data_IF_753975844265
#
_entry.id   IF_753975844265
#
_cell.length_a   1.000
_cell.length_b   1.000
_cell.length_c   1.000
_cell.angle_alpha   90.00
_cell.angle_beta   90.00
_cell.angle_gamma   90.00
#
_symmetry.space_group_name_H-M   'P 1'
#
loop_
_entity.id
_entity.type
_entity.pdbx_description
1 polymer ?
#
# COMPACT_ATOMS: atom_id res chain seq x y z
N UNK A 1 -19.42 -13.96 13.83
CA UNK A 1 -18.44 -14.12 13.25
C UNK A 1 -18.90 -15.78 12.64
N UNK A 2 -19.31 -15.83 10.67
CA UNK A 2 -19.80 -16.63 10.60
C UNK A 2 -18.40 -17.33 9.75
N UNK A 3 -18.07 -18.64 10.36
CA UNK A 3 -17.15 -19.44 9.57
C UNK A 3 -17.45 -20.33 8.51
N UNK A 4 -16.84 -19.90 7.40
CA UNK A 4 -17.35 -21.16 6.30
C UNK A 4 -16.24 -22.19 6.45
N UNK A 5 -16.45 -23.49 6.35
CA UNK A 5 -15.54 -24.87 5.87
C UNK A 5 -16.05 -25.07 4.58
N UNK A 6 -14.39 -25.00 3.77
CA UNK A 6 -14.21 -25.65 2.62
C UNK A 6 -14.01 -27.33 2.62
N UNK A 7 -14.69 -27.70 1.77
CA UNK A 7 -13.96 -29.24 1.28
C UNK A 7 -12.93 -29.13 0.52
N UNK A 8 -12.13 -29.74 1.13
CA UNK A 8 -10.17 -29.43 0.34
C UNK A 8 -10.52 -29.81 -1.16
N UNK A 9 -10.58 -29.05 -2.19
CA UNK A 9 -9.82 -28.90 -3.76
C UNK A 9 -9.00 -30.13 -4.14
N UNK A 10 -9.99 -30.72 -5.59
CA UNK A 10 -8.88 -31.64 -6.14
C UNK A 10 -7.86 -31.07 -6.49
N UNK A 11 -6.55 -30.82 -6.40
CA UNK A 11 -5.34 -30.49 -6.75
C UNK A 11 -5.44 -30.22 -8.67
N UNK A 12 -5.57 -28.96 -9.07
CA UNK A 12 -5.54 -29.08 -10.55
C UNK A 12 -4.63 -28.66 -11.56
N UNK A 13 -3.71 -28.23 -10.63
CA UNK A 13 -2.43 -27.89 -11.44
C UNK A 13 -0.86 -28.20 -10.25
N UNK A 14 0.18 -28.49 -11.18
CA UNK A 14 1.26 -28.85 -10.64
C UNK A 14 1.97 -27.92 -9.16
N UNK A 15 2.72 -28.31 -8.12
CA UNK A 15 3.30 -27.59 -7.50
C UNK A 15 4.25 -26.51 -7.97
N UNK A 16 4.95 -27.21 -8.97
CA UNK A 16 6.08 -26.67 -9.98
C UNK A 16 5.38 -24.97 -10.45
N UNK A 17 4.60 -25.83 -11.43
CA UNK A 17 3.48 -25.17 -11.94
C UNK A 17 2.86 -23.36 -11.35
N UNK A 18 2.55 -24.26 -10.33
CA UNK A 18 2.22 -23.08 -9.10
C UNK A 18 3.27 -22.10 -8.96
N UNK A 19 4.20 -22.27 -7.80
CA UNK A 19 5.74 -21.77 -7.91
C UNK A 19 6.39 -20.91 -9.28
N UNK A 20 5.96 -21.46 -10.37
CA UNK A 20 6.29 -20.57 -11.47
C UNK A 20 5.56 -19.82 -11.77
N UNK A 21 4.39 -19.61 -11.22
CA UNK A 21 2.89 -18.89 -11.68
C UNK A 21 3.19 -17.54 -10.78
N UNK A 22 3.42 -18.15 -9.31
CA UNK A 22 4.01 -16.94 -8.30
C UNK A 22 5.13 -16.02 -8.78
N UNK A 23 6.41 -16.53 -9.30
CA UNK A 23 7.61 -15.98 -9.91
C UNK A 23 6.79 -14.71 -10.61
N UNK A 24 5.80 -15.33 -11.54
CA UNK A 24 5.66 -14.46 -12.64
C UNK A 24 4.95 -13.43 -12.29
N UNK A 25 3.42 -13.51 -11.32
CA UNK A 25 2.74 -12.92 -10.59
C UNK A 25 3.82 -11.94 -10.09
N UNK A 26 4.34 -11.42 -9.34
CA UNK A 26 5.68 -10.89 -8.51
C UNK A 26 6.12 -10.14 -9.65
N UNK A 27 7.01 -10.59 -10.92
CA UNK A 27 7.34 -9.68 -11.76
C UNK A 27 6.72 -8.40 -12.55
N UNK A 28 4.82 -9.21 -12.40
CA UNK A 28 4.53 -7.92 -12.53
C UNK A 28 4.51 -7.17 -11.84
N UNK A 29 3.94 -7.46 -10.37
CA UNK A 29 4.73 -6.04 -9.70
C UNK A 29 5.65 -5.64 -9.59
N UNK A 30 7.10 -5.93 -9.03
CA UNK A 30 8.00 -5.56 -9.06
C UNK A 30 8.39 -4.84 -10.26
N UNK A 31 8.17 -5.26 -11.97
CA UNK A 31 8.78 -4.61 -12.64
C UNK A 31 7.47 -4.53 -13.90
N UNK A 32 6.43 -4.89 -13.62
CA UNK A 32 5.18 -4.96 -14.66
C UNK A 32 4.18 -3.54 -14.54
N UNK A 33 3.31 -3.76 -14.73
CA UNK A 33 2.12 -3.26 -15.25
C UNK A 33 1.54 -2.38 -13.42
N UNK A 34 1.90 -3.64 -12.00
CA UNK A 34 1.11 -3.24 -11.40
C UNK A 34 2.34 -2.82 -10.28
N UNK A 35 3.16 -2.27 -10.96
CA UNK A 35 4.18 -1.55 -10.17
C UNK A 35 3.62 -0.82 -8.93
N UNK A 36 2.36 0.14 -8.88
CA UNK A 36 2.33 1.04 -8.10
C UNK A 36 1.86 0.26 -7.13
N UNK A 37 1.89 -0.85 -7.01
CA UNK A 37 1.36 -1.56 -5.64
C UNK A 37 2.74 -2.24 -4.86
N UNK A 38 3.67 -2.26 -5.72
CA UNK A 38 5.38 -2.48 -5.12
C UNK A 38 5.70 -1.83 -3.73
N UNK A 39 5.92 -2.60 -3.03
CA UNK A 39 6.24 -2.08 -1.67
C UNK A 39 8.20 -2.96 -1.44
N UNK A 40 9.13 -2.06 -1.18
CA UNK A 40 10.62 -2.12 -0.80
C UNK A 40 10.64 -3.72 0.40
N UNK A 41 11.31 -4.28 0.09
CA UNK A 41 11.04 -5.34 1.22
C UNK A 41 10.13 -6.65 1.22
N UNK A 42 9.28 -6.09 0.80
CA UNK A 42 7.84 -6.98 0.42
C UNK A 42 7.66 -8.01 -0.86
N UNK A 43 7.53 -9.20 -0.86
CA UNK A 43 7.78 -10.03 -1.85
C UNK A 43 6.36 -10.15 -1.95
N UNK A 44 5.51 -9.39 -3.02
CA UNK A 44 4.07 -9.06 -3.81
C UNK A 44 4.11 -9.85 -5.25
N UNK A 45 2.66 -10.73 -4.82
CA UNK A 45 2.25 -10.87 -6.82
C UNK A 45 1.41 -10.34 -6.82
N UNK A 46 0.78 -9.99 -7.61
CA UNK A 46 -0.30 -9.74 -8.36
C UNK A 46 -0.58 -9.30 -9.74
N UNK A 47 -2.17 -9.11 -10.14
CA UNK A 47 -2.40 -9.39 -11.48
C UNK A 47 -4.03 -7.70 -11.84
N UNK A 48 -3.06 -6.88 -12.38
CA UNK A 48 -4.01 -5.75 -12.97
C UNK A 48 -5.26 -6.10 -13.65
N UNK A 49 -6.56 -5.68 -13.41
CA UNK A 49 -7.26 -6.01 -14.57
C UNK A 49 -7.99 -4.80 -14.49
N UNK A 50 -8.74 -4.67 -16.25
CA UNK A 50 -9.66 -3.33 -16.49
C UNK A 50 -10.79 -4.15 -17.80
N UNK A 51 -11.90 -3.92 -17.15
CA UNK A 51 -12.78 -4.46 -17.70
C UNK A 51 -14.23 -3.37 -17.91
N UNK A 52 -14.30 -3.25 -19.28
CA UNK A 52 -15.37 -2.63 -20.01
C UNK A 52 -17.05 -3.54 -19.72
N UNK A 53 -18.00 -2.56 -18.75
CA UNK A 53 -18.98 -3.02 -18.39
C UNK A 53 -20.50 -2.77 -19.79
N UNK A 54 -21.00 -3.83 -19.49
CA UNK A 54 -22.14 -3.87 -20.72
C UNK A 54 -23.45 -2.88 -20.61
N UNK A 55 -24.06 -2.51 -21.74
CA UNK A 55 -23.29 -2.99 -23.20
C UNK A 55 -21.51 -2.01 -23.42
N UNK A 56 -21.29 -2.93 -24.33
CA UNK A 56 -19.85 -2.11 -24.82
C UNK A 56 -19.74 -1.01 -25.42
N UNK A 57 -19.15 -0.12 -25.27
CA UNK A 57 -19.21 0.77 -26.11
C UNK A 57 -19.89 2.22 -25.03
N UNK A 58 -20.53 1.85 -23.82
CA UNK A 58 -20.83 2.30 -22.33
C UNK A 58 -19.74 3.63 -22.18
N UNK A 59 -18.46 3.32 -22.32
CA UNK A 59 -17.79 4.04 -21.58
C UNK A 59 -17.35 3.88 -20.04
N UNK A 60 -18.24 3.11 -19.83
CA UNK A 60 -17.87 2.16 -18.81
C UNK A 60 -17.20 1.24 -18.02
N UNK A 61 -16.23 1.02 -17.15
CA UNK A 61 -15.18 0.55 -17.24
C UNK A 61 -15.30 -0.09 -15.25
N UNK A 62 -14.97 -1.26 -15.09
CA UNK A 62 -14.68 -1.10 -13.67
C UNK A 62 -13.09 -1.67 -13.87
N UNK A 63 -12.42 -1.07 -12.97
CA UNK A 63 -11.12 -1.06 -12.76
C UNK A 63 -10.84 -2.26 -11.32
N UNK A 64 -9.39 -3.04 -11.28
CA UNK A 64 -9.48 -3.69 -10.57
C UNK A 64 -7.54 -4.49 -10.29
N UNK A 65 -7.40 -4.73 -8.93
CA UNK A 65 -6.17 -5.43 -8.65
C UNK A 65 -6.17 -6.49 -7.57
N UNK A 66 -6.40 -7.47 -7.86
CA UNK A 66 -5.33 -8.55 -7.13
C UNK A 66 -4.36 -8.99 -6.85
N UNK A 67 -3.94 -8.95 -5.33
CA UNK A 67 -2.35 -9.37 -5.41
C UNK A 67 -2.32 -10.04 -3.78
N UNK A 68 -1.34 -11.20 -3.60
CA UNK A 68 -0.99 -11.79 -2.29
C UNK A 68 0.16 -11.33 -2.17
N UNK A 69 0.82 -11.49 -0.59
CA UNK A 69 2.02 -11.56 -0.13
C UNK A 69 2.28 -12.27 1.31
N UNK A 70 3.28 -13.02 1.67
CA UNK A 70 4.59 -12.82 0.65
C UNK A 70 4.22 -13.80 -0.57
N UNK A 71 4.87 -13.58 -1.79
CA UNK A 71 4.82 -14.02 -3.37
C UNK A 71 5.48 -15.96 -3.13
N UNK A 72 6.20 -16.24 -2.60
CA UNK A 72 6.89 -17.57 -1.83
C UNK A 72 5.89 -17.98 -1.53
N UNK A 73 5.17 -17.61 -0.21
CA UNK A 73 4.23 -18.41 0.73
C UNK A 73 3.36 -17.47 1.28
N UNK A 74 1.96 -17.33 0.49
CA UNK A 74 0.81 -16.17 0.76
C UNK A 74 0.44 -16.51 2.09
N UNK A 75 0.32 -15.69 2.99
CA UNK A 75 -0.93 -14.96 3.88
C UNK A 75 -1.92 -14.43 3.82
N UNK A 76 -1.50 -13.12 2.88
CA UNK A 76 -2.17 -12.25 2.31
C UNK A 76 -3.03 -12.46 0.71
N UNK A 77 -4.51 -12.43 0.90
CA UNK A 77 -5.07 -11.84 -0.70
C UNK A 77 -6.29 -11.05 -0.26
N UNK A 78 -5.66 -9.93 -1.22
CA UNK A 78 -6.44 -8.68 -1.40
C UNK A 78 -7.00 -8.52 -2.86
N UNK A 79 -7.87 -7.40 -2.89
CA UNK A 79 -8.58 -7.59 -4.30
C UNK A 79 -9.39 -5.84 -4.11
N UNK A 80 -8.93 -5.15 -4.63
CA UNK A 80 -9.20 -3.89 -4.55
C UNK A 80 -10.19 -3.82 -6.05
N UNK A 81 -11.60 -3.07 -6.10
CA UNK A 81 -12.31 -2.73 -7.17
C UNK A 81 -12.86 -1.81 -7.23
N UNK A 82 -12.68 -0.82 -8.19
CA UNK A 82 -13.20 0.37 -8.36
C UNK A 82 -14.40 0.65 -9.48
N UNK A 83 -15.21 0.78 -9.63
CA UNK A 83 -16.48 0.31 -10.16
C UNK A 83 -16.48 1.99 -10.78
N UNK A 84 -16.71 2.10 -12.27
CA UNK A 84 -17.64 3.40 -12.82
C UNK A 84 -16.52 4.44 -12.70
N UNK A 85 -15.14 4.17 -12.68
CA UNK A 85 -14.12 5.81 -12.10
C UNK A 85 -13.98 6.46 -13.09
N UNK A 86 -14.29 7.63 -12.83
CA UNK A 86 -14.33 9.34 -13.45
C UNK A 86 -13.18 9.55 -14.37
N UNK A 87 -12.27 9.16 -15.43
CA UNK A 87 -11.33 9.83 -16.09
C UNK A 87 -10.39 8.47 -16.35
N UNK A 88 -9.38 8.42 -15.73
CA UNK A 88 -8.59 7.24 -15.73
C UNK A 88 -9.47 5.99 -14.88
N UNK A 89 -9.17 4.65 -15.99
CA UNK A 89 -10.27 3.09 -15.51
C UNK A 89 -8.84 1.98 -15.95
N UNK A 90 -7.69 2.44 -15.97
CA UNK A 90 -6.62 1.46 -16.27
C UNK A 90 -6.22 0.91 -14.01
N UNK A 91 -6.66 -0.64 -14.57
CA UNK A 91 -6.39 -0.97 -12.80
C UNK A 91 -5.28 -0.80 -12.15
N UNK A 92 -3.81 -0.84 -12.86
CA UNK A 92 -2.46 -0.86 -12.32
C UNK A 92 -2.51 0.79 -12.10
N UNK A 93 -3.06 1.85 -12.65
CA UNK A 93 -3.21 3.25 -12.46
C UNK A 93 -3.84 3.87 -11.30
N UNK A 94 -4.97 3.38 -10.68
CA UNK A 94 -6.03 3.53 -10.22
C UNK A 94 -6.14 2.88 -9.14
N UNK A 95 -5.83 1.60 -9.00
CA UNK A 95 -5.91 0.30 -8.16
C UNK A 95 -4.53 -0.13 -7.45
N UNK A 96 -3.66 -0.19 -7.89
CA UNK A 96 -2.47 -0.10 -8.06
C UNK A 96 -2.01 0.69 -6.11
N UNK A 97 -2.17 1.96 -6.62
CA UNK A 97 -1.89 2.92 -4.82
C UNK A 97 -2.69 2.39 -4.04
N UNK A 98 -4.05 2.18 -4.33
CA UNK A 98 -5.11 1.72 -3.16
C UNK A 98 -4.54 0.49 -2.61
N UNK A 99 -4.35 -0.57 -3.65
CA UNK A 99 -3.72 -1.89 -3.18
C UNK A 99 -2.32 -1.48 -2.37
N UNK A 100 -1.29 -0.40 -2.37
CA UNK A 100 0.20 -0.45 -2.14
C UNK A 100 -0.61 0.09 -0.65
N UNK A 101 -1.24 0.97 -0.38
CA UNK A 101 -1.34 1.32 1.21
C UNK A 101 -2.96 0.55 1.89
N UNK A 102 -2.87 -0.73 1.39
CA UNK A 102 -3.24 -1.51 2.03
C UNK A 102 -2.57 -2.08 2.39
N UNK A 103 -1.72 -3.08 1.47
CA UNK A 103 -0.59 -3.66 2.17
C UNK A 103 0.74 -3.36 3.03
N UNK A 104 0.68 -1.92 2.18
CA UNK A 104 1.93 -1.73 3.48
C UNK A 104 1.39 -1.42 5.08
N UNK A 105 0.14 -1.25 5.21
CA UNK A 105 -0.19 -0.84 6.31
C UNK A 105 -0.78 -2.78 7.05
N UNK A 106 -1.22 -3.32 6.28
CA UNK A 106 -1.95 -4.84 6.75
C UNK A 106 -0.50 -6.03 7.13
N UNK A 107 0.79 -5.71 5.78
CA UNK A 107 1.54 -6.48 6.12
C UNK A 107 2.37 -6.35 7.38
N UNK A 108 2.46 -5.79 8.55
CA UNK A 108 3.43 -5.23 9.24
C UNK A 108 2.37 -5.49 10.59
N UNK A 109 1.16 -5.10 10.37
CA UNK A 109 0.29 -5.60 11.35
C UNK A 109 0.56 -7.06 11.63
N UNK A 110 0.20 -8.16 10.45
CA UNK A 110 -0.02 -9.22 10.56
C UNK A 110 0.69 -10.06 10.66
N UNK A 111 2.56 -9.21 11.57
CA UNK A 111 3.76 -9.69 11.63
C UNK A 111 4.76 -10.35 10.50
N UNK A 112 4.21 -9.84 9.45
CA UNK A 112 5.26 -9.87 7.99
C UNK A 112 6.53 -9.08 7.97
N UNK A 113 7.40 -9.06 8.42
CA UNK A 113 8.86 -8.25 8.46
C UNK A 113 9.06 -8.32 6.89
N UNK A 114 9.70 -6.81 6.89
CA UNK A 114 10.11 -7.04 5.58
C UNK A 114 11.73 -7.22 5.31
N UNK A 115 11.58 -8.00 3.71
CA UNK A 115 13.18 -8.55 3.48
C UNK A 115 13.65 -7.79 2.32
N UNK A 116 14.53 -6.91 2.73
CA UNK A 116 15.51 -6.07 2.03
C UNK A 116 16.34 -7.02 0.87
N UNK A 117 16.25 -6.61 -0.50
CA UNK A 117 17.64 -6.68 -0.80
C UNK A 117 18.07 -5.64 -0.95
N UNK A 118 20.47 -5.63 -1.24
CA UNK A 118 20.70 -4.72 -0.93
C UNK A 118 20.39 -3.72 -1.79
N UNK A 119 19.69 -3.16 -3.19
CA UNK A 119 19.23 -2.22 -3.14
C UNK A 119 18.78 -1.18 -2.74
N UNK A 120 17.40 -2.27 -2.49
CA UNK A 120 15.93 -1.86 -1.61
C UNK A 120 16.40 -1.31 -0.20
N UNK A 121 17.54 -1.88 0.34
CA UNK A 121 18.05 -1.67 1.99
C UNK A 121 18.35 -0.49 1.68
N UNK A 122 19.36 0.11 0.93
CA UNK A 122 20.08 1.48 0.44
C UNK A 122 18.97 2.79 -0.21
N UNK A 123 17.88 2.35 -0.64
CA UNK A 123 16.84 3.18 -0.97
C UNK A 123 15.66 3.51 0.34
N UNK A 124 15.62 2.47 1.31
CA UNK A 124 15.15 2.12 2.84
C UNK A 124 15.93 2.95 3.27
N UNK A 125 17.29 3.38 3.43
CA UNK A 125 17.64 4.08 4.27
C UNK A 125 17.97 5.37 3.59
N UNK A 126 17.19 5.79 2.70
CA UNK A 126 17.49 7.63 1.75
C UNK A 126 15.97 8.21 2.42
N UNK A 127 15.03 6.84 2.29
CA UNK A 127 13.85 7.38 2.31
C UNK A 127 13.66 7.42 4.39
N UNK A 128 14.04 7.33 4.80
CA UNK A 128 13.66 7.36 6.25
C UNK A 128 14.14 8.20 6.73
N UNK A 129 13.19 9.12 7.61
CA UNK A 129 13.75 10.38 8.22
C UNK A 129 13.48 10.43 9.71
N UNK A 130 13.72 10.79 11.24
CA UNK A 130 13.14 10.72 12.41
C UNK A 130 12.14 11.85 12.07
N UNK A 131 11.30 11.72 12.80
CA UNK A 131 9.95 12.33 13.35
C UNK A 131 10.11 13.90 14.60
N UNK A 132 10.40 14.58 13.77
CA UNK A 132 10.68 15.68 14.74
C UNK A 132 9.37 15.55 15.40
N UNK A 133 9.37 16.61 17.10
CA UNK A 133 8.68 17.17 17.31
C UNK A 133 7.70 18.36 16.53
N UNK A 134 6.74 18.17 16.97
CA UNK A 134 5.77 18.87 16.65
C UNK A 134 4.64 19.74 17.40
N UNK A 135 4.59 19.38 19.22
CA UNK A 135 4.23 19.35 19.96
C UNK A 135 4.34 20.64 20.47
N UNK A 136 3.64 21.24 21.00
CA UNK A 136 3.46 23.03 21.58
C UNK A 136 4.01 23.76 20.43
N UNK A 137 3.56 23.50 18.95
CA UNK A 137 3.90 24.14 17.87
C UNK A 137 2.01 24.30 17.35
N UNK A 138 2.05 26.43 17.33
CA UNK A 138 0.80 26.33 16.63
C UNK A 138 0.90 25.78 15.26
N UNK A 139 -0.61 25.41 15.35
CA UNK A 139 -1.02 24.63 13.68
C UNK A 139 -0.71 25.27 12.56
N UNK A 140 -0.11 26.63 12.40
CA UNK A 140 0.59 27.41 11.35
C UNK A 140 1.93 26.95 11.31
N UNK A 141 2.86 27.36 12.31
CA UNK A 141 4.43 27.14 12.55
C UNK A 141 4.33 25.05 12.07
N UNK A 142 3.34 23.90 12.46
CA UNK A 142 3.63 22.72 12.30
C UNK A 142 3.77 22.73 10.62
N UNK A 143 2.64 23.25 10.13
CA UNK A 143 2.19 23.11 8.89
C UNK A 143 3.43 23.32 7.80
N UNK A 144 4.27 24.52 8.14
CA UNK A 144 4.97 25.38 7.79
C UNK A 144 6.52 24.40 7.54
N UNK A 145 6.64 23.91 8.82
CA UNK A 145 8.07 23.57 9.39
C UNK A 145 7.80 21.93 8.53
N UNK A 146 7.10 21.15 8.75
CA UNK A 146 6.47 19.95 7.64
C UNK A 146 6.53 19.90 6.37
N UNK A 147 6.17 20.96 5.80
CA UNK A 147 6.51 21.42 4.35
C UNK A 147 7.67 21.26 3.86
N UNK A 148 8.61 22.50 4.90
CA UNK A 148 9.88 22.72 4.90
C UNK A 148 10.90 21.24 4.75
N UNK A 149 10.29 20.65 5.51
CA UNK A 149 11.35 19.37 5.57
C UNK A 149 10.70 18.41 4.84
N UNK A 150 9.78 18.43 3.81
CA UNK A 150 9.16 17.70 2.93
C UNK A 150 8.67 16.55 3.58
N UNK A 151 7.46 16.94 4.95
CA UNK A 151 7.03 15.83 5.32
C UNK A 151 5.62 16.15 4.91
N UNK A 152 4.39 15.25 5.07
CA UNK A 152 3.11 16.04 5.19
C UNK A 152 2.14 15.28 6.57
N UNK A 153 1.62 16.24 6.69
CA UNK A 153 0.93 15.93 8.30
C UNK A 153 -0.86 16.12 8.20
N UNK A 154 -1.41 15.03 8.69
CA UNK A 154 -2.94 15.24 8.77
C UNK A 154 -3.20 16.34 10.37
N UNK A 155 -4.38 16.80 10.43
CA UNK A 155 -5.02 17.60 11.40
C UNK A 155 -5.77 16.89 11.43
N UNK A 156 -5.88 16.25 12.87
CA UNK A 156 -6.77 15.79 13.89
C UNK A 156 -7.33 16.81 14.71
N UNK A 157 -8.61 17.29 15.04
CA UNK A 157 -8.70 18.18 16.13
C UNK A 157 -9.34 19.90 15.25
N UNK A 158 -9.63 20.40 16.13
CA UNK A 158 -10.10 21.84 15.34
C UNK A 158 -9.58 23.14 16.19
N UNK A 159 -8.31 22.98 17.30
CA UNK A 159 -7.61 23.73 18.05
C UNK A 159 -6.52 24.15 17.09
N UNK A 160 -5.62 25.47 18.03
CA UNK A 160 -5.10 26.40 16.98
C UNK A 160 -3.34 25.89 17.54
N UNK A 161 -3.20 24.84 18.76
CA UNK A 161 -2.14 24.43 19.06
C UNK A 161 -1.68 22.66 18.75
N UNK A 162 -0.95 22.08 18.86
CA UNK A 162 -0.74 20.59 18.71
C UNK A 162 -0.12 20.20 20.13
N UNK A 163 -1.30 19.06 20.64
CA UNK A 163 -1.20 18.75 21.56
C UNK A 163 -0.69 17.18 21.80
N UNK A 164 -0.79 16.56 20.81
CA UNK A 164 -0.43 15.52 20.43
C UNK A 164 0.20 15.31 19.01
N UNK A 165 1.14 14.01 18.74
CA UNK A 165 1.64 13.88 17.40
C UNK A 165 1.64 12.29 17.37
N UNK A 166 1.15 11.72 16.58
CA UNK A 166 1.52 10.38 16.12
C UNK A 166 2.11 9.90 14.22
N UNK A 167 3.86 9.56 14.42
CA UNK A 167 4.09 8.81 14.92
C UNK A 167 5.12 9.80 16.31
N UNK A 168 5.48 9.24 17.56
CA UNK A 168 6.11 9.87 18.15
C UNK A 168 7.63 10.60 17.80
N UNK A 169 7.92 11.57 18.42
CA UNK A 169 9.05 12.19 18.11
C UNK A 169 10.31 11.13 18.59
N UNK A 170 11.29 11.56 17.68
CA UNK A 170 12.25 10.03 17.19
C UNK A 170 12.43 8.91 16.61
N UNK A 171 11.06 8.33 16.48
CA UNK A 171 10.63 7.06 15.78
C UNK A 171 10.94 7.15 13.64
N UNK A 172 11.20 6.31 13.09
CA UNK A 172 11.96 6.48 11.94
C UNK A 172 10.32 6.19 11.41
N UNK A 173 10.44 6.82 10.60
CA UNK A 173 9.36 6.80 9.36
C UNK A 173 9.55 6.63 7.84
N UNK A 174 8.72 6.50 6.91
CA UNK A 174 9.53 6.81 5.53
C UNK A 174 8.57 8.12 5.22
N UNK A 175 9.69 9.06 4.47
CA UNK A 175 9.28 10.03 3.84
C UNK A 175 7.91 10.62 3.49
N UNK A 176 7.57 9.50 3.00
CA UNK A 176 5.97 9.40 2.22
C UNK A 176 4.44 9.07 3.36
N UNK A 177 5.05 8.60 4.56
CA UNK A 177 4.50 8.61 5.99
C UNK A 177 3.78 9.70 6.25
N UNK A 178 2.23 10.09 6.22
CA UNK A 178 1.62 10.77 6.90
C UNK A 178 1.74 11.30 8.49
N UNK A 179 2.36 12.11 9.27
CA UNK A 179 2.24 12.72 10.38
C UNK A 179 0.69 12.85 11.19
N UNK A 180 -0.11 12.52 12.06
CA UNK A 180 -1.01 12.71 12.51
C UNK A 180 -0.69 14.44 13.45
N UNK A 181 -1.22 15.17 13.63
CA UNK A 181 -1.25 15.89 14.49
C UNK A 181 -2.60 16.39 14.99
N UNK A 182 -2.36 15.91 16.63
CA UNK A 182 -4.33 16.20 17.17
C UNK A 182 -3.78 17.65 18.13
N UNK A 183 -5.04 18.48 17.68
CA UNK A 183 -5.29 19.60 18.24
C UNK A 183 -6.36 20.02 18.88
N UNK A 184 -6.20 21.03 20.42
CA UNK A 184 -6.96 21.01 21.14
C UNK A 184 -7.01 22.47 21.17
#
# INVERSE_FOLDING_TARGET
>A
IQTFEYEKGKQIISTQTSERMKKILETVVSEGGGHKAYIPGYRIGGKTATSQKLPRGSGKYTASFLAFAPAEAPKVLALVIIDEPKGTYYGGVIAGPVMHEILENALPYLGIEPVYNEAEAKLDETQKIAVPNFVGMTLKDAKVFAKEQGMEVDINGEGEEVGAQFPLEGETINKTSKIILYTH
#
